data_IF_741472227099
#
_entry.id   IF_741472227099
#
_cell.length_a   1.000
_cell.length_b   1.000
_cell.length_c   1.000
_cell.angle_alpha   90.00
_cell.angle_beta   90.00
_cell.angle_gamma   90.00
#
_symmetry.space_group_name_H-M   'P 1'
#
loop_
_entity.id
_entity.type
_entity.pdbx_description
1 polymer ?
#
# COMPACT_ATOMS: atom_id res chain seq x y z
N UNK A 1 -6.00 -9.39 7.45
CA UNK A 1 -7.04 -7.74 6.87
C UNK A 1 -6.38 -6.95 6.55
N UNK A 2 -6.76 -5.68 5.89
CA UNK A 2 -5.93 -4.25 5.36
C UNK A 2 -4.94 -3.89 6.15
N UNK A 3 -4.92 -3.67 7.39
CA UNK A 3 -4.01 -3.54 8.55
C UNK A 3 -2.68 -3.97 8.53
N UNK A 4 -2.88 -5.08 8.11
CA UNK A 4 -1.31 -6.02 8.58
C UNK A 4 -0.31 -5.74 7.38
N UNK A 5 -1.27 -5.12 5.92
CA UNK A 5 -0.52 -4.83 4.99
C UNK A 5 0.35 -3.23 4.49
N UNK A 6 -0.46 -2.20 5.66
CA UNK A 6 -0.15 -1.22 5.50
C UNK A 6 0.29 -0.74 6.60
N UNK A 7 0.56 -1.27 7.80
CA UNK A 7 1.38 -1.18 9.37
C UNK A 7 0.83 0.58 9.64
N UNK A 8 -0.32 0.57 9.09
CA UNK A 8 -1.33 1.96 9.51
C UNK A 8 -1.82 1.59 11.05
N UNK A 9 -2.08 1.95 11.65
CA UNK A 9 -3.13 1.89 13.60
C UNK A 9 -4.32 1.62 12.32
N UNK A 10 -5.41 1.05 13.58
CA UNK A 10 -6.51 0.82 13.10
C UNK A 10 -7.55 1.85 12.33
N UNK A 11 -7.29 2.44 13.38
CA UNK A 11 -7.90 4.19 13.27
C UNK A 11 -7.85 4.96 11.95
N UNK A 12 -6.54 5.04 11.62
CA UNK A 12 -5.83 5.68 10.43
C UNK A 12 -7.05 4.81 8.65
N UNK A 13 -6.66 3.34 9.23
CA UNK A 13 -7.06 2.75 8.25
C UNK A 13 -8.97 2.61 7.65
N UNK A 14 -9.50 2.89 8.86
CA UNK A 14 -10.89 3.35 9.42
C UNK A 14 -11.01 4.75 8.19
N UNK A 15 -10.48 5.64 8.97
CA UNK A 15 -10.47 6.92 8.33
C UNK A 15 -10.17 7.26 6.70
N UNK A 16 -9.05 6.50 5.89
CA UNK A 16 -8.56 6.14 4.99
C UNK A 16 -9.82 5.63 3.71
N UNK A 17 -10.31 4.38 4.69
CA UNK A 17 -11.37 3.91 4.07
C UNK A 17 -12.66 4.14 3.63
N UNK A 18 -13.16 4.99 4.87
CA UNK A 18 -14.39 6.03 4.55
C UNK A 18 -14.31 7.12 3.37
N UNK A 19 -12.85 7.64 3.49
CA UNK A 19 -12.31 8.73 2.61
C UNK A 19 -12.74 7.61 1.03
N UNK A 20 -11.78 6.65 0.48
CA UNK A 20 -11.50 6.37 -0.37
C UNK A 20 -13.08 5.90 -1.28
N UNK A 21 -14.45 5.61 -0.01
CA UNK A 21 -15.43 5.58 -0.21
C UNK A 21 -16.28 6.38 -0.93
N UNK A 22 -16.09 7.36 0.30
CA UNK A 22 -16.88 8.92 0.16
C UNK A 22 -16.53 9.70 -1.65
N UNK A 23 -14.66 9.29 -1.85
CA UNK A 23 -14.76 9.67 -3.73
C UNK A 23 -14.90 8.38 -4.55
N UNK A 24 -15.71 7.59 -3.70
CA UNK A 24 -16.15 6.57 -4.91
C UNK A 24 -14.90 5.79 -5.50
N UNK A 25 -14.04 5.40 -5.23
CA UNK A 25 -13.27 4.80 -5.02
C UNK A 25 -12.97 3.47 -4.98
N UNK A 26 -13.63 3.22 -4.04
CA UNK A 26 -14.03 1.97 -3.19
C UNK A 26 -15.70 1.51 -3.41
N UNK A 27 -16.09 -0.06 -3.41
CA UNK A 27 -17.19 -0.36 -2.99
C UNK A 27 -17.20 -1.34 -2.38
N UNK A 28 -18.79 -1.88 -2.17
CA UNK A 28 -19.18 -2.82 -1.10
C UNK A 28 -19.39 -3.69 -1.41
N UNK A 29 -18.88 -5.30 -1.89
CA UNK A 29 -19.44 -6.66 -2.75
C UNK A 29 -19.62 -7.76 -1.47
N UNK A 30 -20.79 -8.56 -1.67
CA UNK A 30 -20.40 -9.91 -0.71
C UNK A 30 -19.41 -10.41 -1.37
N UNK A 31 -18.71 -11.34 -0.54
CA UNK A 31 -18.12 -12.21 -0.74
C UNK A 31 -18.50 -13.44 -1.52
N UNK A 32 -17.67 -13.79 -3.09
CA UNK A 32 -18.63 -14.56 -3.77
C UNK A 32 -18.47 -15.88 -3.00
N UNK A 33 -17.51 -16.30 -1.28
CA UNK A 33 -17.32 -17.59 -1.33
C UNK A 33 -18.42 -18.25 0.01
N UNK A 34 -18.41 -16.31 0.66
CA UNK A 34 -19.29 -16.45 1.49
C UNK A 34 -20.36 -15.59 1.91
N UNK A 35 -21.68 -15.64 1.52
CA UNK A 35 -22.49 -14.33 1.08
C UNK A 35 -22.67 -13.41 2.59
N UNK A 36 -22.02 -13.51 3.93
CA UNK A 36 -21.94 -12.99 4.63
C UNK A 36 -20.65 -12.25 5.14
N UNK A 37 -19.97 -12.13 4.22
CA UNK A 37 -18.80 -11.32 4.39
C UNK A 37 -18.50 -10.26 3.49
N UNK A 38 -18.28 -9.03 3.83
CA UNK A 38 -18.43 -7.86 2.61
C UNK A 38 -17.08 -7.56 2.30
N UNK A 39 -16.63 -7.35 1.67
CA UNK A 39 -15.25 -7.49 0.69
C UNK A 39 -15.27 -5.65 0.14
N UNK A 40 -14.13 -5.08 0.49
CA UNK A 40 -13.69 -4.02 -0.32
C UNK A 40 -13.52 -4.23 -1.82
N UNK A 41 -13.89 -3.48 -3.07
CA UNK A 41 -13.15 -3.68 -4.00
C UNK A 41 -12.85 -2.30 -4.66
N UNK A 42 -11.71 -1.89 -5.90
CA UNK A 42 -11.89 -0.88 -6.11
C UNK A 42 -12.64 -0.97 -7.47
N UNK A 43 -13.11 0.33 -7.42
CA UNK A 43 -14.01 1.04 -8.66
C UNK A 43 -13.49 1.13 -9.99
N UNK A 44 -13.77 0.95 -10.88
CA UNK A 44 -13.05 1.53 -11.94
C UNK A 44 -12.35 2.87 -12.02
N UNK A 45 -12.80 3.91 -11.41
CA UNK A 45 -12.22 5.04 -10.94
C UNK A 45 -10.86 4.56 -10.09
N UNK A 46 -11.52 3.79 -9.04
CA UNK A 46 -10.50 3.50 -8.22
C UNK A 46 -9.01 2.63 -8.70
N UNK A 47 -9.50 2.07 -9.73
CA UNK A 47 -8.53 1.27 -9.99
C UNK A 47 -7.28 2.15 -11.15
N UNK A 48 -8.20 2.76 -11.85
CA UNK A 48 -7.20 3.90 -12.50
C UNK A 48 -6.30 5.18 -11.66
N UNK A 49 -7.04 5.50 -10.81
CA UNK A 49 -6.30 6.57 -9.57
C UNK A 49 -5.11 5.91 -8.98
N UNK A 50 -5.65 4.08 -8.82
CA UNK A 50 -4.71 3.45 -8.20
C UNK A 50 -3.24 3.12 -9.22
N UNK A 51 -3.26 3.11 -10.26
CA UNK A 51 -2.36 3.10 -11.34
C UNK A 51 -1.65 4.18 -11.64
N UNK A 52 -2.47 5.31 -11.46
CA UNK A 52 -1.56 6.65 -11.46
C UNK A 52 -1.06 6.76 -10.49
N UNK A 53 -1.37 6.57 -9.41
CA UNK A 53 -0.61 6.91 -8.00
C UNK A 53 0.72 5.60 -7.91
N UNK A 54 0.23 4.22 -8.63
CA UNK A 54 1.96 3.48 -8.74
C UNK A 54 2.55 3.75 -10.03
N UNK A 55 2.52 4.79 -11.01
CA UNK A 55 3.21 5.21 -12.07
C UNK A 55 4.02 6.12 -11.21
N UNK A 56 3.23 7.53 -10.73
CA UNK A 56 4.20 8.28 -10.10
C UNK A 56 4.66 8.06 -8.96
N UNK A 57 4.64 7.01 -8.19
CA UNK A 57 5.29 6.74 -7.49
C UNK A 57 7.17 5.89 -7.63
N UNK A 58 6.27 5.09 -8.95
CA UNK A 58 7.45 4.59 -9.59
C UNK A 58 8.23 5.39 -10.17
N UNK A 59 7.76 6.25 -10.86
CA UNK A 59 8.69 7.59 -11.57
C UNK A 59 9.35 8.37 -10.45
N UNK A 60 9.35 8.47 -9.21
CA UNK A 60 9.65 9.26 -8.41
C UNK A 60 10.78 8.06 -7.77
N UNK A 61 10.63 7.39 -7.51
CA UNK A 61 11.67 6.40 -7.01
C UNK A 61 12.69 6.21 -8.02
N UNK A 62 12.45 5.63 -9.13
CA UNK A 62 13.48 5.68 -10.66
C UNK A 62 14.24 7.05 -10.25
N UNK A 63 13.88 7.88 -10.19
CA UNK A 63 14.53 9.00 -10.22
C UNK A 63 15.39 9.03 -8.75
N UNK A 64 15.07 9.17 -7.74
CA UNK A 64 15.85 8.62 -6.63
C UNK A 64 17.22 8.14 -6.71
N UNK A 65 16.73 6.33 -7.32
CA UNK A 65 17.70 5.36 -7.26
C UNK A 65 18.65 5.83 -8.88
N UNK A 66 18.52 6.88 -9.23
CA UNK A 66 19.47 7.07 -10.48
C UNK A 66 20.28 8.32 -9.97
N UNK A 67 20.01 8.77 -8.41
CA UNK A 67 21.09 9.69 -7.72
C UNK A 67 22.11 9.02 -7.38
N UNK A 68 22.08 7.46 -7.14
CA UNK A 68 22.59 6.30 -6.21
C UNK A 68 23.81 5.81 -7.25
N UNK A 69 25.22 5.95 -7.04
CA UNK A 69 26.36 5.31 -7.77
C UNK A 69 25.71 3.92 -8.28
N UNK A 70 25.91 3.31 -9.30
CA UNK A 70 25.25 1.84 -9.89
C UNK A 70 26.04 0.52 -9.14
N UNK A 71 27.25 1.03 -8.65
CA UNK A 71 27.87 0.11 -7.29
C UNK A 71 27.22 0.02 -6.42
N UNK A 72 26.84 0.93 -5.46
CA UNK A 72 26.28 1.59 -4.65
C UNK A 72 24.59 0.97 -4.21
N UNK A 73 23.99 0.75 -5.49
CA UNK A 73 22.41 0.56 -5.77
C UNK A 73 21.92 -1.36 -4.72
N UNK A 74 22.53 -1.84 -5.05
CA UNK A 74 22.67 -3.50 -4.00
C UNK A 74 22.63 -3.11 -2.72
N UNK A 75 23.90 -2.40 -2.42
CA UNK A 75 23.54 -2.27 -1.00
C UNK A 75 22.77 -1.26 -0.28
N UNK A 76 22.48 -0.48 -0.87
CA UNK A 76 21.09 0.46 -0.75
C UNK A 76 20.09 -0.37 -0.30
N UNK A 77 19.74 -1.30 -1.32
CA UNK A 77 18.66 -2.34 -1.57
C UNK A 77 18.68 -3.05 -0.25
N UNK A 78 19.88 -3.78 0.12
CA UNK A 78 20.04 -4.75 1.02
C UNK A 78 19.58 -3.79 2.82
N UNK A 79 20.20 -2.73 2.73
CA UNK A 79 19.91 -1.94 4.25
C UNK A 79 18.77 -1.92 4.28
N UNK A 80 17.73 -1.18 3.18
CA UNK A 80 16.41 -1.36 3.05
C UNK A 80 15.65 -2.44 3.42
N UNK A 81 15.91 -3.34 3.07
CA UNK A 81 15.17 -4.68 3.14
C UNK A 81 15.68 -5.07 4.97
N UNK A 82 16.96 -4.69 5.61
CA UNK A 82 17.15 -5.46 6.47
C UNK A 82 16.18 -3.58 7.61
N UNK A 83 16.19 -2.64 7.43
CA UNK A 83 15.35 -1.91 7.82
C UNK A 83 14.20 -2.32 7.78
N UNK A 84 13.36 -2.51 7.05
CA UNK A 84 11.90 -3.13 7.11
C UNK A 84 11.68 -4.69 7.89
N UNK A 85 12.70 -5.55 7.67
CA UNK A 85 12.64 -6.62 8.51
C UNK A 85 12.62 -6.43 9.91
N UNK A 86 13.06 -5.08 10.53
CA UNK A 86 13.43 -4.54 12.21
C UNK A 86 12.14 -3.88 12.08
N UNK A 87 11.80 -3.01 11.23
CA UNK A 87 10.43 -2.48 11.82
C UNK A 87 9.18 -3.51 11.58
N UNK A 88 9.16 -4.73 10.70
CA UNK A 88 8.47 -5.69 11.23
C UNK A 88 8.46 -6.61 12.65
N UNK A 89 9.45 -6.81 13.10
CA UNK A 89 10.05 -7.79 13.94
C UNK A 89 9.46 -6.78 15.37
N UNK A 90 9.40 -5.46 15.44
CA UNK A 90 9.02 -4.47 16.39
C UNK A 90 7.81 -4.77 16.78
N UNK A 91 6.50 -5.12 16.11
CA UNK A 91 5.37 -4.95 16.50
C UNK A 91 4.81 -6.37 17.33
N UNK A 92 5.89 -7.30 18.29
CA UNK A 92 5.04 -7.71 19.43
C UNK A 92 5.63 -7.30 20.74
N UNK A 93 5.16 -6.97 21.24
CA UNK A 93 5.06 -5.98 22.57
C UNK A 93 3.65 -5.55 22.44
#
# INVERSE_FOLDING_TARGET
MLVERLNLAKSTVSRLVQQMRKYGWIERQRSPDDGRVWLWQLTPVGRTLAADVAQARQKRFTQIMAQIPEDARLSVIDSLNILVEAIRGNHTN
#
